data_IF_863321077822
#
_entry.id   IF_863321077822
#
_cell.length_a   1.000
_cell.length_b   1.000
_cell.length_c   1.000
_cell.angle_alpha   90.00
_cell.angle_beta   90.00
_cell.angle_gamma   90.00
#
_symmetry.space_group_name_H-M   'P 1'
#
loop_
_entity.id
_entity.type
_entity.pdbx_description
1 polymer ?
#
# COMPACT_ATOMS: atom_id res chain seq x y z
N UNK A 1 24.74 38.38 1.68
CA UNK A 1 24.57 39.87 1.81
C UNK A 1 23.94 40.25 0.36
N UNK A 2 23.18 41.22 0.00
CA UNK A 2 22.58 41.79 -1.01
C UNK A 2 21.26 41.29 -2.00
N UNK A 3 20.38 41.65 -1.29
CA UNK A 3 19.16 40.86 -2.33
C UNK A 3 18.89 41.62 -3.47
N UNK A 4 18.41 41.48 -4.37
CA UNK A 4 17.90 42.52 -5.95
C UNK A 4 16.93 41.95 -6.13
N UNK A 5 15.38 42.11 -6.13
CA UNK A 5 14.33 42.01 -6.85
C UNK A 5 13.91 42.83 -7.67
N UNK A 6 14.18 42.04 -9.35
CA UNK A 6 13.30 43.34 -10.22
C UNK A 6 12.33 42.46 -10.37
N UNK A 7 11.13 43.16 -10.07
CA UNK A 7 9.37 43.48 -10.17
C UNK A 7 9.51 43.84 -11.63
N UNK A 8 9.20 43.11 -12.89
CA UNK A 8 8.23 44.02 -13.79
C UNK A 8 7.62 42.38 -15.13
N UNK A 9 6.95 42.26 -15.11
CA UNK A 9 6.81 41.56 -16.30
C UNK A 9 7.06 41.83 -17.45
N UNK A 10 7.73 40.51 -17.85
CA UNK A 10 7.31 39.97 -19.80
C UNK A 10 7.55 38.13 -18.98
N UNK A 11 6.14 37.77 -19.03
CA UNK A 11 5.99 36.65 -18.24
C UNK A 11 5.81 36.08 -19.36
N UNK A 12 6.15 35.71 -20.62
CA UNK A 12 5.83 34.96 -21.77
C UNK A 12 7.03 34.57 -22.72
N UNK A 13 7.30 32.92 -22.62
CA UNK A 13 7.96 32.46 -23.80
C UNK A 13 9.17 32.43 -23.59
N UNK A 14 9.97 32.06 -22.74
CA UNK A 14 11.20 31.01 -23.29
C UNK A 14 11.92 30.18 -22.26
N UNK A 15 11.41 29.36 -21.13
CA UNK A 15 12.07 28.08 -20.45
C UNK A 15 10.13 26.95 -20.61
N UNK A 16 10.78 26.55 -21.42
CA UNK A 16 12.28 25.58 -21.28
C UNK A 16 12.25 24.55 -20.25
N UNK A 17 11.36 23.17 -20.53
CA UNK A 17 12.11 22.31 -19.62
C UNK A 17 12.32 21.99 -18.46
N UNK A 18 11.05 22.12 -17.79
CA UNK A 18 10.98 20.95 -16.06
C UNK A 18 9.66 21.13 -15.62
N UNK A 19 8.96 19.72 -15.99
CA UNK A 19 8.06 19.70 -14.64
C UNK A 19 7.05 18.54 -15.77
N UNK A 20 8.45 17.35 -16.19
CA UNK A 20 7.61 16.50 -16.15
C UNK A 20 7.65 15.85 -14.74
N UNK A 21 6.28 16.20 -14.49
CA UNK A 21 5.93 15.92 -13.05
C UNK A 21 5.68 13.90 -12.61
N UNK A 22 7.35 13.65 -12.37
CA UNK A 22 7.31 12.58 -11.44
C UNK A 22 6.37 11.73 -10.57
N UNK A 23 4.67 11.84 -11.58
CA UNK A 23 3.45 11.28 -10.85
C UNK A 23 3.92 9.82 -10.14
N UNK A 24 4.34 9.93 -9.15
CA UNK A 24 4.52 8.62 -8.54
C UNK A 24 3.35 7.82 -7.75
N UNK A 25 3.35 6.60 -7.76
CA UNK A 25 1.96 5.94 -7.93
C UNK A 25 0.90 6.54 -6.97
N UNK A 26 0.03 6.84 -7.26
CA UNK A 26 -0.98 7.45 -6.25
C UNK A 26 -1.46 6.06 -5.19
N UNK A 27 -1.30 6.14 -3.82
CA UNK A 27 -1.16 5.69 -3.01
C UNK A 27 -2.92 5.78 -2.26
N UNK A 28 -3.70 4.75 -2.70
CA UNK A 28 -5.30 4.55 -2.15
C UNK A 28 -5.07 3.40 -1.14
N UNK A 29 -5.74 3.95 0.18
CA UNK A 29 -6.41 3.01 1.33
C UNK A 29 -7.13 2.19 1.41
N UNK A 30 -7.10 1.15 0.63
CA UNK A 30 -8.08 0.12 0.77
C UNK A 30 -8.57 -0.57 1.88
N UNK A 31 -7.73 0.09 3.06
CA UNK A 31 -8.01 -0.57 4.43
C UNK A 31 -8.71 -1.75 5.24
N UNK A 32 -8.28 -2.49 5.38
CA UNK A 32 -9.09 -4.15 5.69
C UNK A 32 -10.44 -3.64 7.20
N UNK A 33 -10.20 -2.19 7.60
CA UNK A 33 -11.20 -1.61 8.70
C UNK A 33 -11.21 -2.14 10.07
N UNK A 34 -12.03 -1.79 11.20
CA UNK A 34 -11.83 -2.67 11.97
C UNK A 34 -10.85 -1.79 13.15
N UNK A 35 -10.09 -1.30 13.12
CA UNK A 35 -8.70 -0.52 13.96
C UNK A 35 -7.67 -1.47 14.63
N UNK A 36 -6.94 -0.97 14.84
CA UNK A 36 -5.80 -1.93 14.93
C UNK A 36 -4.83 -1.75 14.52
N UNK A 37 -3.68 -2.51 14.25
CA UNK A 37 -2.57 -2.78 13.83
C UNK A 37 -2.46 -3.69 13.04
N UNK A 38 -2.19 -3.59 11.51
CA UNK A 38 -2.19 -4.52 10.58
C UNK A 38 -0.38 -5.00 10.25
N UNK A 39 -0.51 -6.43 10.55
CA UNK A 39 1.25 -6.99 10.29
C UNK A 39 0.96 -7.86 9.50
N UNK A 40 2.42 -8.60 9.45
CA UNK A 40 3.01 -9.42 8.28
C UNK A 40 2.02 -9.67 6.80
N UNK A 41 2.14 -8.62 6.13
CA UNK A 41 1.60 -8.56 4.64
C UNK A 41 1.87 -10.18 3.93
N UNK A 42 1.63 -10.55 3.30
CA UNK A 42 2.72 -11.62 2.20
C UNK A 42 1.64 -11.82 1.39
N UNK A 43 2.16 -11.93 0.04
CA UNK A 43 1.66 -12.31 -1.23
C UNK A 43 2.32 -13.45 -1.73
N UNK A 44 1.09 -13.99 -2.34
CA UNK A 44 1.71 -15.66 -3.08
C UNK A 44 2.76 -15.33 -3.84
N UNK A 45 3.42 -16.40 -4.42
CA UNK A 45 4.37 -16.17 -5.25
C UNK A 45 3.75 -17.07 -6.22
N UNK A 46 3.27 -17.49 -5.86
CA UNK A 46 2.42 -18.53 -7.05
C UNK A 46 0.80 -17.59 -7.51
N UNK A 47 0.09 -16.77 -7.15
CA UNK A 47 -0.55 -15.95 -7.24
C UNK A 47 -0.24 -14.43 -6.56
N UNK A 48 -0.29 -13.92 -7.74
CA UNK A 48 0.15 -12.39 -6.73
C UNK A 48 -1.75 -11.71 -6.62
N UNK A 49 -2.74 -11.83 -6.91
CA UNK A 49 -3.99 -11.47 -6.13
C UNK A 49 -4.36 -12.16 -4.93
N UNK A 50 -3.60 -13.19 -4.48
CA UNK A 50 -3.33 -14.03 -3.24
C UNK A 50 -2.69 -12.89 -2.59
N UNK A 51 -3.39 -12.27 -1.01
CA UNK A 51 -2.50 -11.65 -0.49
C UNK A 51 -3.43 -12.40 1.42
N UNK A 52 -2.46 -12.03 2.26
CA UNK A 52 -2.70 -12.44 3.58
C UNK A 52 -2.23 -11.76 4.59
N UNK A 53 -2.79 -10.81 5.07
CA UNK A 53 -2.01 -9.87 6.41
C UNK A 53 -3.22 -10.31 8.17
N UNK A 54 -2.72 -10.20 9.20
CA UNK A 54 -2.90 -10.48 10.51
C UNK A 54 -3.14 -8.85 11.16
N UNK A 55 -3.94 -9.12 11.98
CA UNK A 55 -4.47 -7.72 12.70
C UNK A 55 -4.06 -8.25 14.04
N UNK A 56 -4.01 -7.02 14.99
CA UNK A 56 -3.25 -7.14 16.72
C UNK A 56 -4.70 -7.46 17.67
N UNK A 57 -5.78 -7.05 16.64
CA UNK A 57 -7.29 -6.46 17.41
C UNK A 57 -7.96 -7.72 16.73
N UNK A 58 -7.47 -8.51 15.83
CA UNK A 58 -8.80 -9.22 15.11
C UNK A 58 -7.60 -10.13 14.54
N UNK A 59 -8.54 -11.32 13.43
CA UNK A 59 -8.07 -12.59 13.03
C UNK A 59 -6.86 -12.30 11.59
N UNK A 60 -6.54 -13.31 10.80
CA UNK A 60 -5.80 -13.45 9.87
C UNK A 60 -7.13 -12.74 8.50
N UNK A 61 -6.68 -11.85 7.23
CA UNK A 61 -7.83 -11.87 6.34
C UNK A 61 -6.65 -11.75 5.27
N UNK A 62 -7.78 -12.70 4.38
CA UNK A 62 -7.21 -12.55 2.94
C UNK A 62 -7.90 -11.71 1.95
N UNK A 63 -6.97 -11.30 0.72
CA UNK A 63 -7.60 -10.66 -0.48
C UNK A 63 -7.09 -11.57 -1.81
N UNK A 64 -8.15 -11.95 -2.74
CA UNK A 64 -7.99 -12.63 -3.42
C UNK A 64 -8.17 -11.85 -4.92
N UNK A 65 -7.67 -10.47 -4.70
CA UNK A 65 -7.69 -9.27 -5.96
C UNK A 65 -6.46 -8.39 -6.17
N UNK A 66 -5.76 -8.65 -5.11
CA UNK A 66 -4.41 -7.95 -4.92
C UNK A 66 -4.43 -6.20 -3.70
N UNK A 67 -5.26 -7.19 -2.88
CA UNK A 67 -5.56 -6.10 -1.70
C UNK A 67 -6.48 -5.14 -1.55
N UNK A 68 -7.60 -4.97 -2.57
CA UNK A 68 -8.38 -4.02 -3.09
C UNK A 68 -9.66 -4.45 -2.17
N UNK A 69 -10.01 -5.76 -1.81
CA UNK A 69 -10.93 -6.23 -0.77
C UNK A 69 -10.35 -7.34 0.50
N UNK A 70 -10.23 -6.99 1.03
CA UNK A 70 -10.14 -8.44 2.34
C UNK A 70 -11.72 -8.89 3.07
N UNK A 71 -11.22 -9.95 3.48
CA UNK A 71 -12.29 -11.05 4.27
C UNK A 71 -11.62 -11.58 5.48
N UNK A 72 -11.58 -11.61 6.59
CA UNK A 72 -11.68 -12.49 7.93
C UNK A 72 -11.44 -13.98 7.25
N UNK A 73 -10.52 -14.59 7.43
CA UNK A 73 -10.23 -16.32 7.27
C UNK A 73 -11.25 -16.70 8.85
N UNK A 74 -11.80 -17.77 8.56
CA UNK A 74 -12.56 -18.18 9.68
C UNK A 74 -11.54 -19.12 10.87
N UNK A 75 -11.92 -18.75 11.94
CA UNK A 75 -11.34 -18.82 12.98
C UNK A 75 -10.73 -20.66 13.09
N UNK A 76 -11.77 -21.42 12.49
CA UNK A 76 -11.05 -22.94 12.46
C UNK A 76 -10.10 -23.39 11.43
N UNK A 77 -10.10 -22.74 10.54
CA UNK A 77 -8.92 -22.55 9.85
C UNK A 77 -7.28 -22.13 10.05
N UNK A 78 -7.77 -21.34 10.81
CA UNK A 78 -6.46 -20.68 11.84
C UNK A 78 -5.86 -21.26 12.73
N UNK A 79 -5.26 -22.55 12.83
CA UNK A 79 -4.96 -23.41 13.97
C UNK A 79 -3.61 -22.90 14.42
N UNK A 80 -3.34 -22.02 14.55
CA UNK A 80 -2.20 -20.76 15.34
C UNK A 80 -2.24 -19.63 15.33
N UNK A 81 -0.86 -19.43 15.49
CA UNK A 81 -0.78 -17.88 15.91
C UNK A 81 -1.08 -16.78 15.27
N UNK A 82 -1.82 -15.56 15.13
CA UNK A 82 -1.92 -15.06 14.22
C UNK A 82 -0.34 -14.01 13.63
N UNK A 83 0.55 -14.29 14.43
CA UNK A 83 1.54 -13.36 15.10
C UNK A 83 2.54 -14.45 13.81
N UNK A 84 2.58 -15.27 13.55
CA UNK A 84 2.99 -16.03 12.66
C UNK A 84 3.17 -15.58 11.05
N UNK A 85 4.05 -15.19 10.24
CA UNK A 85 3.89 -15.27 8.83
C UNK A 85 3.48 -16.20 8.20
N UNK A 86 1.99 -16.37 7.65
CA UNK A 86 1.85 -17.16 6.73
C UNK A 86 2.84 -17.49 5.51
N UNK A 87 3.05 -18.99 4.99
CA UNK A 87 3.81 -19.46 4.17
C UNK A 87 2.86 -19.97 3.17
N UNK A 88 3.45 -20.00 1.97
CA UNK A 88 2.88 -20.64 0.33
C UNK A 88 3.68 -22.08 0.51
N UNK A 89 2.53 -22.83 -0.10
CA UNK A 89 3.77 -24.30 0.47
C UNK A 89 4.03 -24.22 -1.39
N UNK A 90 5.16 -24.61 -1.66
CA UNK A 90 6.01 -24.99 -2.50
C UNK A 90 5.24 -25.86 -3.35
N UNK A 91 4.84 -25.26 -4.76
CA UNK A 91 3.86 -26.17 -5.82
C UNK A 91 4.98 -27.74 -6.07
#
# INVERSE_FOLDING_TARGET
MKTVICLAGVLGALMGVCAGGCGGPEWTSYGIGGGGGIFVPVSSPHDPKLMFCASDMSGVYRSADGGRHWRMVDFRQTRGSTSCRPVFHPI
#
